data_IF_756345364112
#
_entry.id   IF_756345364112
#
_cell.length_a   1.000
_cell.length_b   1.000
_cell.length_c   1.000
_cell.angle_alpha   90.00
_cell.angle_beta   90.00
_cell.angle_gamma   90.00
#
_symmetry.space_group_name_H-M   'P 1'
#
loop_
_entity.id
_entity.type
_entity.pdbx_description
1 polymer ?
#
# COMPACT_ATOMS: atom_id res chain seq x y z
N UNK A 1 -16.77 -10.10 -4.94
CA UNK A 1 -15.35 -10.28 -5.33
C UNK A 1 -15.00 -11.19 -6.62
N UNK A 2 -14.69 -10.39 -7.80
CA UNK A 2 -14.23 -10.95 -9.02
C UNK A 2 -12.24 -12.00 -8.53
N UNK A 3 -12.94 -13.33 -8.37
CA UNK A 3 -11.75 -14.00 -7.98
C UNK A 3 -10.61 -13.96 -9.22
N UNK A 4 -9.70 -13.37 -9.06
CA UNK A 4 -8.60 -13.53 -9.59
C UNK A 4 -7.97 -15.43 -9.50
N UNK A 5 -7.88 -15.71 -9.88
CA UNK A 5 -7.48 -17.20 -9.72
C UNK A 5 -5.77 -17.30 -9.53
N UNK A 6 -5.86 -17.88 -8.52
CA UNK A 6 -4.57 -17.84 -7.38
C UNK A 6 -3.55 -18.34 -9.43
N UNK A 7 -3.02 -17.63 -8.74
CA UNK A 7 -1.20 -18.36 -10.00
C UNK A 7 -1.03 -19.32 -8.72
N UNK A 8 -0.88 -20.36 -9.35
CA UNK A 8 -0.84 -21.90 -8.77
C UNK A 8 0.74 -21.89 -9.45
N UNK A 9 1.73 -22.46 -8.64
CA UNK A 9 3.02 -22.79 -9.08
C UNK A 9 2.83 -24.20 -9.39
N UNK A 10 3.26 -24.62 -10.45
CA UNK A 10 3.39 -26.34 -10.74
C UNK A 10 5.04 -26.79 -11.63
N UNK A 11 5.85 -27.20 -10.61
CA UNK A 11 7.04 -27.82 -10.58
C UNK A 11 6.85 -29.11 -11.38
N UNK A 12 6.45 -29.37 -12.83
CA UNK A 12 6.71 -30.50 -13.43
C UNK A 12 7.88 -31.27 -14.09
N UNK A 13 8.64 -32.34 -13.22
CA UNK A 13 9.96 -33.02 -13.54
C UNK A 13 9.26 -34.26 -14.59
N UNK A 14 9.93 -34.27 -16.08
CA UNK A 14 9.25 -35.80 -17.15
C UNK A 14 10.56 -36.31 -17.68
N UNK A 15 10.59 -36.94 -17.47
CA UNK A 15 12.02 -38.26 -18.51
C UNK A 15 11.05 -38.16 -19.70
N UNK A 16 11.92 -37.73 -20.51
CA UNK A 16 11.88 -38.14 -21.96
C UNK A 16 11.53 -39.52 -22.72
N UNK A 17 10.59 -39.84 -23.19
CA UNK A 17 10.40 -41.31 -23.46
C UNK A 17 11.44 -41.76 -24.44
N UNK A 18 11.84 -40.76 -25.46
CA UNK A 18 12.74 -40.77 -26.47
C UNK A 18 14.43 -41.01 -26.01
N UNK A 19 15.23 -40.56 -24.89
CA UNK A 19 16.30 -40.29 -24.54
C UNK A 19 16.75 -40.52 -23.03
N UNK A 20 15.78 -40.75 -22.09
CA UNK A 20 15.29 -40.82 -21.11
C UNK A 20 15.74 -39.80 -20.43
N UNK A 21 16.54 -38.62 -20.50
CA UNK A 21 16.85 -37.74 -20.42
C UNK A 21 15.75 -36.74 -19.47
N UNK A 22 16.25 -36.48 -18.01
CA UNK A 22 15.02 -35.48 -17.18
C UNK A 22 14.56 -34.35 -17.87
N UNK A 23 13.55 -33.95 -17.94
CA UNK A 23 13.16 -32.57 -18.38
C UNK A 23 12.80 -31.65 -16.90
N UNK A 24 12.68 -30.69 -16.43
CA UNK A 24 12.17 -30.27 -15.44
C UNK A 24 11.39 -28.20 -15.96
N UNK A 25 10.74 -29.00 -16.10
CA UNK A 25 9.50 -27.31 -16.42
C UNK A 25 8.62 -26.62 -15.38
N UNK A 26 8.59 -25.41 -15.23
CA UNK A 26 7.46 -24.53 -13.87
C UNK A 26 6.60 -24.13 -14.77
N UNK A 27 5.72 -24.43 -14.59
CA UNK A 27 4.09 -24.06 -15.03
C UNK A 27 3.42 -22.70 -14.24
N UNK A 28 2.74 -22.51 -14.81
CA UNK A 28 2.03 -20.88 -14.20
C UNK A 28 1.40 -20.33 -15.42
N UNK A 29 0.15 -20.03 -15.04
CA UNK A 29 -0.70 -20.53 -14.26
C UNK A 29 -0.96 -21.80 -14.27
N UNK A 30 -1.12 -22.63 -13.20
CA UNK A 30 -2.14 -24.25 -13.26
C UNK A 30 -3.51 -23.90 -13.16
N UNK A 31 -4.15 -24.64 -13.86
CA UNK A 31 -5.91 -24.39 -13.07
C UNK A 31 -6.20 -25.51 -12.15
N UNK A 32 -6.88 -25.38 -11.33
CA UNK A 32 -7.16 -25.59 -9.94
C UNK A 32 -8.45 -25.14 -9.14
N UNK A 33 -9.17 -25.68 -8.67
CA UNK A 33 -10.44 -25.10 -8.21
C UNK A 33 -9.84 -24.75 -6.88
N UNK A 34 -9.63 -23.75 -6.18
CA UNK A 34 -9.26 -23.66 -5.03
C UNK A 34 -10.44 -23.45 -3.68
N UNK A 35 -10.51 -24.33 -2.61
CA UNK A 35 -11.46 -23.59 -1.88
C UNK A 35 -10.20 -23.37 -0.53
N UNK A 36 -10.52 -22.08 -0.07
CA UNK A 36 -9.85 -21.40 1.06
C UNK A 36 -10.33 -20.55 1.95
N UNK A 37 -10.46 -21.09 3.09
CA UNK A 37 -10.74 -20.09 4.67
C UNK A 37 -9.44 -19.73 5.30
N UNK A 38 -9.55 -18.63 5.80
CA UNK A 38 -8.66 -18.41 6.84
C UNK A 38 -9.31 -17.15 7.59
N UNK A 39 -9.03 -17.90 9.04
CA UNK A 39 -9.96 -17.17 10.27
C UNK A 39 -8.31 -16.20 11.16
N UNK A 40 -8.70 -14.83 11.49
CA UNK A 40 -7.16 -14.30 12.00
C UNK A 40 -8.10 -13.65 13.06
N UNK A 41 -7.45 -14.22 14.84
CA UNK A 41 -7.78 -13.18 15.82
C UNK A 41 -6.52 -13.07 16.36
N UNK A 42 -6.58 -11.46 16.42
CA UNK A 42 -5.62 -10.74 17.34
C UNK A 42 -6.00 -9.97 18.41
N UNK A 43 -4.96 -9.80 18.93
CA UNK A 43 -4.91 -8.35 20.37
C UNK A 43 -3.86 -8.05 20.31
N UNK A 44 -3.60 -6.04 20.53
CA UNK A 44 -3.19 -5.39 20.55
C UNK A 44 -3.20 -4.58 21.73
N UNK A 45 -2.21 -3.85 22.70
CA UNK A 45 -1.82 -3.37 23.84
C UNK A 45 -1.00 -2.38 23.32
N UNK A 46 -0.91 -1.25 23.64
CA UNK A 46 -0.09 -0.05 23.58
C UNK A 46 0.11 0.45 24.77
N UNK A 47 1.27 1.44 25.20
CA UNK A 47 1.38 2.23 26.01
C UNK A 47 2.61 3.59 25.84
N UNK A 48 1.96 4.56 25.75
CA UNK A 48 2.61 5.20 25.12
C UNK A 48 2.77 7.10 26.67
N UNK A 49 4.25 7.30 26.68
CA UNK A 49 4.38 8.64 27.58
C UNK A 49 5.14 9.81 26.65
N UNK A 50 4.55 10.87 27.05
CA UNK A 50 4.70 11.91 26.18
C UNK A 50 5.29 12.93 27.36
N UNK A 51 6.70 13.27 27.37
CA UNK A 51 7.11 14.46 28.14
C UNK A 51 7.19 15.86 27.25
N UNK A 52 6.42 16.54 27.50
CA UNK A 52 6.77 17.99 27.10
C UNK A 52 7.19 19.24 27.78
N UNK A 53 8.14 19.70 27.04
CA UNK A 53 8.34 21.56 27.51
C UNK A 53 8.53 22.89 26.37
N UNK A 54 8.36 23.33 26.43
CA UNK A 54 8.71 24.44 25.58
C UNK A 54 9.24 24.37 24.07
N UNK A 55 10.24 23.48 24.55
CA UNK A 55 11.22 23.22 23.21
C UNK A 55 11.65 22.24 22.91
N UNK A 56 11.18 20.89 23.81
CA UNK A 56 11.69 19.52 23.56
C UNK A 56 9.60 18.58 24.08
N UNK A 57 9.71 17.44 22.99
CA UNK A 57 8.56 16.68 23.61
C UNK A 57 9.17 15.36 23.43
N UNK A 58 9.82 15.10 24.23
CA UNK A 58 10.03 13.31 24.09
C UNK A 58 9.13 12.11 24.33
N UNK A 59 8.89 11.11 23.31
CA UNK A 59 7.81 10.44 23.00
C UNK A 59 8.51 9.05 23.50
N UNK A 60 7.88 8.28 24.35
CA UNK A 60 8.33 7.15 24.63
C UNK A 60 7.54 5.57 24.16
N UNK A 61 7.10 4.70 23.75
CA UNK A 61 6.20 3.92 23.94
C UNK A 61 6.60 2.34 23.65
N UNK A 62 5.97 1.23 24.11
CA UNK A 62 5.72 0.20 23.78
C UNK A 62 4.49 -0.44 23.33
N UNK A 63 4.61 -1.52 22.31
CA UNK A 63 3.40 -2.01 21.84
C UNK A 63 3.72 -3.59 21.93
N UNK A 64 2.30 -4.23 22.16
CA UNK A 64 2.50 -5.63 21.99
C UNK A 64 1.59 -5.90 21.37
N UNK A 65 1.37 -7.16 20.40
CA UNK A 65 0.39 -7.88 19.33
C UNK A 65 0.71 -9.37 19.77
N UNK A 66 -0.52 -10.01 19.54
CA UNK A 66 -0.34 -11.49 19.83
C UNK A 66 -1.55 -11.84 19.00
N UNK A 67 -1.72 -13.16 18.26
CA UNK A 67 -2.69 -13.49 17.42
C UNK A 67 -2.38 -14.96 17.37
N UNK A 68 -3.12 -15.68 16.43
CA UNK A 68 -3.51 -16.38 15.77
C UNK A 68 -3.91 -16.78 14.48
N UNK A 69 -3.46 -17.43 13.34
CA UNK A 69 -4.30 -17.85 12.16
C UNK A 69 -4.87 -19.09 12.34
N UNK A 70 -5.93 -19.75 11.57
CA UNK A 70 -6.59 -20.91 11.28
C UNK A 70 -6.88 -21.04 9.37
N UNK A 71 -6.12 -21.84 8.82
CA UNK A 71 -5.85 -21.83 7.53
C UNK A 71 -6.37 -22.83 7.09
N UNK A 72 -7.41 -23.12 6.13
CA UNK A 72 -7.53 -24.25 5.54
C UNK A 72 -7.65 -24.02 4.23
N UNK A 73 -7.20 -24.95 3.22
CA UNK A 73 -7.37 -24.96 1.97
C UNK A 73 -7.33 -26.60 1.26
N UNK A 74 -7.96 -26.45 0.18
CA UNK A 74 -8.43 -27.25 -0.22
C UNK A 74 -8.29 -27.41 -1.96
N UNK A 75 -7.04 -27.77 -2.33
CA UNK A 75 -6.59 -27.90 -4.41
C UNK A 75 -7.03 -28.84 -5.02
N UNK A 76 -8.41 -28.65 -5.54
CA UNK A 76 -8.65 -30.29 -6.97
C UNK A 76 -8.37 -29.54 -8.29
N UNK A 77 -8.70 -30.45 -9.02
CA UNK A 77 -8.31 -30.43 -10.69
C UNK A 77 -8.51 -31.76 -10.92
N UNK A 78 -9.67 -31.02 -12.13
CA UNK A 78 -10.66 -32.17 -12.70
C UNK A 78 -11.23 -33.13 -11.93
N UNK A 79 -11.89 -32.29 -10.98
CA UNK A 79 -12.59 -32.90 -9.74
C UNK A 79 -11.79 -33.90 -8.79
N UNK A 80 -10.82 -34.37 -8.81
CA UNK A 80 -10.12 -35.07 -8.14
C UNK A 80 -9.40 -33.66 -6.85
N UNK A 81 -9.49 -34.48 -5.87
CA UNK A 81 -8.38 -33.81 -4.31
C UNK A 81 -6.95 -33.85 -5.41
N UNK A 82 -6.67 -32.64 -4.97
CA UNK A 82 -4.54 -32.90 -4.89
C UNK A 82 -3.91 -32.61 -3.32
N UNK A 83 -4.61 -31.52 -2.76
CA UNK A 83 -4.33 -31.47 -1.43
C UNK A 83 -5.40 -30.77 -0.51
N UNK A 84 -5.38 -31.42 0.65
CA UNK A 84 -6.54 -30.83 1.60
C UNK A 84 -5.27 -30.60 2.91
N UNK A 85 -5.01 -29.29 2.77
CA UNK A 85 -4.35 -28.69 4.43
C UNK A 85 -5.05 -27.52 5.39
N UNK A 86 -4.63 -27.96 6.65
CA UNK A 86 -4.91 -27.01 7.42
C UNK A 86 -3.79 -26.77 8.32
N UNK A 87 -3.35 -25.47 8.49
CA UNK A 87 -2.49 -24.76 9.40
C UNK A 87 -2.98 -23.51 10.25
N UNK A 88 -2.91 -24.34 11.61
CA UNK A 88 -2.29 -23.15 12.81
C UNK A 88 -1.26 -22.73 12.72
N UNK A 89 -1.24 -21.08 12.68
CA UNK A 89 -0.14 -20.49 13.33
C UNK A 89 -0.13 -19.43 14.12
N UNK A 90 0.83 -18.83 15.16
CA UNK A 90 0.67 -17.87 15.91
C UNK A 90 1.41 -16.81 15.40
N UNK A 91 1.13 -15.75 15.54
CA UNK A 91 1.36 -14.71 15.42
C UNK A 91 1.92 -13.68 16.85
N UNK A 92 2.73 -13.01 16.62
CA UNK A 92 3.45 -12.28 17.62
C UNK A 92 4.32 -10.99 17.57
N UNK A 93 4.00 -9.95 17.79
CA UNK A 93 4.90 -8.48 17.61
C UNK A 93 5.21 -7.83 19.11
N UNK A 94 6.35 -7.39 19.14
CA UNK A 94 7.02 -6.35 20.28
C UNK A 94 7.71 -5.66 19.56
N UNK A 95 6.98 -4.20 20.28
CA UNK A 95 8.01 -2.64 19.45
C UNK A 95 8.05 -1.73 20.56
N UNK A 96 9.45 -1.49 20.41
CA UNK A 96 9.42 -0.20 21.19
C UNK A 96 10.01 0.76 20.29
N UNK A 97 9.86 2.21 20.69
CA UNK A 97 9.85 3.16 20.07
C UNK A 97 10.09 4.76 21.69
N UNK A 98 11.33 5.65 20.35
CA UNK A 98 11.40 6.66 21.36
C UNK A 98 11.33 7.79 20.38
N UNK A 99 10.88 9.15 20.25
CA UNK A 99 11.37 10.07 19.57
C UNK A 99 11.60 11.05 20.55
N UNK A 100 12.62 11.73 19.56
CA UNK A 100 12.84 13.34 20.16
C UNK A 100 12.43 14.51 19.59
N UNK A 101 11.63 15.56 19.78
CA UNK A 101 11.16 16.53 18.86
C UNK A 101 11.59 17.64 19.33
N UNK A 102 12.45 18.58 18.87
CA UNK A 102 13.28 19.54 19.46
C UNK A 102 13.08 20.91 18.54
N UNK A 103 12.74 21.96 19.04
CA UNK A 103 12.58 22.65 18.73
C UNK A 103 13.89 23.95 19.40
N UNK A 104 15.15 23.69 17.82
CA UNK A 104 16.83 23.96 18.02
C UNK A 104 16.52 25.30 18.13
N UNK A 105 15.82 26.27 17.39
CA UNK A 105 15.25 27.73 17.44
C UNK A 105 13.95 28.00 16.21
N UNK A 106 13.50 28.87 16.93
CA UNK A 106 12.14 29.24 16.51
C UNK A 106 11.58 28.98 14.93
N UNK A 107 12.68 29.05 13.68
CA UNK A 107 12.91 28.39 12.69
C UNK A 107 13.16 26.85 12.18
N UNK A 108 13.61 26.37 13.17
CA UNK A 108 14.03 24.89 13.00
C UNK A 108 13.83 23.97 13.84
N UNK A 109 12.89 23.03 13.67
CA UNK A 109 12.72 21.84 14.12
C UNK A 109 12.83 20.35 13.85
N UNK A 110 14.17 20.06 14.48
CA UNK A 110 14.66 18.58 14.16
C UNK A 110 13.61 17.27 15.15
N UNK A 111 13.18 16.49 14.39
CA UNK A 111 12.72 15.13 14.68
C UNK A 111 13.55 13.80 14.99
N UNK A 112 14.44 13.49 16.01
CA UNK A 112 15.27 11.89 15.71
C UNK A 112 14.47 10.96 16.51
N UNK A 113 14.26 9.95 15.88
CA UNK A 113 13.62 8.85 16.19
C UNK A 113 14.24 7.61 16.38
N UNK A 114 14.08 6.70 16.78
CA UNK A 114 14.63 4.64 16.59
C UNK A 114 13.13 3.90 17.01
N UNK A 115 13.15 3.03 16.44
CA UNK A 115 11.97 1.67 16.92
C UNK A 115 12.84 0.78 17.17
N UNK A 116 12.44 -0.26 17.53
CA UNK A 116 12.65 -1.29 17.40
C UNK A 116 11.61 -2.31 17.85
N UNK A 117 11.77 -3.46 16.54
CA UNK A 117 10.49 -4.19 16.29
C UNK A 117 10.83 -5.32 16.23
N UNK A 118 10.17 -6.95 16.97
CA UNK A 118 10.27 -8.02 16.76
C UNK A 118 9.07 -9.01 16.49
N UNK A 119 9.04 -9.10 15.30
CA UNK A 119 7.74 -9.78 14.56
C UNK A 119 8.11 -11.06 14.46
N UNK A 120 7.29 -12.34 14.92
CA UNK A 120 7.24 -13.71 14.95
C UNK A 120 5.40 -13.98 13.56
N UNK A 121 5.82 -14.68 12.99
CA UNK A 121 4.25 -14.64 11.80
C UNK A 121 4.23 -16.06 10.91
N UNK A 122 3.17 -16.77 10.82
CA UNK A 122 3.08 -17.56 9.63
C UNK A 122 3.97 -17.41 8.03
N UNK A 123 4.46 -18.84 8.30
CA UNK A 123 5.53 -18.57 7.07
C UNK A 123 4.89 -18.51 5.62
N UNK A 124 3.79 -19.09 5.52
CA UNK A 124 2.50 -19.60 4.40
C UNK A 124 1.55 -20.09 4.82
N UNK A 125 0.44 -18.62 4.63
CA UNK A 125 -0.94 -19.11 4.92
C UNK A 125 -1.94 -18.31 3.75
N UNK A 126 -1.39 -17.74 2.51
CA UNK A 126 -1.70 -17.20 1.78
C UNK A 126 -1.77 -17.25 0.25
N UNK A 127 -0.79 -18.56 0.38
CA UNK A 127 -0.46 -18.86 -1.22
C UNK A 127 -0.37 -20.00 -1.14
N UNK A 128 -1.73 -21.29 -1.51
CA UNK A 128 -1.86 -21.99 -1.46
C UNK A 128 -0.86 -23.36 -2.92
N UNK A 129 -0.46 -24.72 -2.19
CA UNK A 129 -0.28 -24.99 -0.87
C UNK A 129 0.00 -24.59 0.21
N UNK A 130 -0.26 -24.14 1.33
CA UNK A 130 -0.07 -23.63 2.64
C UNK A 130 0.99 -24.45 3.32
N UNK A 131 2.06 -24.01 4.20
CA UNK A 131 2.94 -24.72 4.74
C UNK A 131 2.85 -23.82 6.28
N UNK A 132 2.86 -24.87 6.95
CA UNK A 132 3.27 -24.97 8.60
C UNK A 132 4.18 -24.34 8.93
N UNK A 133 4.74 -23.92 10.11
CA UNK A 133 5.90 -23.05 10.40
C UNK A 133 5.84 -21.53 10.42
N UNK A 134 6.66 -21.25 11.34
CA UNK A 134 6.46 -19.39 11.14
C UNK A 134 7.90 -18.94 11.10
N UNK A 135 8.08 -17.85 11.17
CA UNK A 135 9.24 -17.40 10.82
C UNK A 135 9.43 -15.50 11.68
N UNK A 136 10.62 -15.36 11.88
CA UNK A 136 10.83 -14.03 12.72
C UNK A 136 11.61 -12.95 12.32
N UNK A 137 11.16 -11.95 12.40
CA UNK A 137 12.48 -10.44 12.11
C UNK A 137 12.64 -9.99 12.99
N UNK A 138 13.57 -9.25 12.69
CA UNK A 138 13.89 -8.06 13.92
C UNK A 138 14.68 -6.71 12.94
N UNK A 139 14.36 -5.22 13.62
CA UNK A 139 14.66 -4.37 12.96
C UNK A 139 14.80 -3.26 14.01
N UNK A 140 16.18 -3.08 14.11
CA UNK A 140 15.90 -1.34 14.79
C UNK A 140 15.77 -0.41 13.07
N UNK A 141 15.25 0.60 13.76
CA UNK A 141 14.57 1.47 12.54
C UNK A 141 14.96 2.67 13.09
N UNK A 142 15.58 3.60 12.39
CA UNK A 142 15.83 5.27 12.47
C UNK A 142 15.58 5.87 11.63
N UNK A 143 14.91 7.40 12.63
CA UNK A 143 14.02 7.94 11.94
C UNK A 143 14.81 9.53 12.39
N UNK A 144 14.60 10.38 11.01
CA UNK A 144 15.04 11.60 11.29
C UNK A 144 14.21 12.72 10.31
N UNK A 145 13.30 13.57 10.95
CA UNK A 145 13.08 14.78 10.86
C UNK A 145 13.02 16.09 10.51
N UNK A 146 13.92 16.92 9.91
CA UNK A 146 13.66 18.47 9.80
C UNK A 146 12.46 19.31 9.23
N UNK A 147 12.14 20.45 10.05
CA UNK A 147 11.24 21.43 9.45
C UNK A 147 11.86 22.97 9.65
N UNK A 148 12.07 23.39 8.55
CA UNK A 148 12.87 24.78 8.88
C UNK A 148 12.38 25.81 7.90
N UNK A 149 11.64 26.80 8.65
CA UNK A 149 10.69 28.05 8.24
C UNK A 149 11.81 29.44 7.69
N UNK A 150 12.34 29.07 6.78
CA UNK A 150 13.88 30.06 6.67
C UNK A 150 13.16 31.56 6.75
N UNK A 151 11.62 31.75 5.76
CA UNK A 151 10.77 32.74 6.08
C UNK A 151 9.64 32.78 6.81
N UNK A 152 8.56 33.54 6.73
CA UNK A 152 8.02 33.48 7.88
C UNK A 152 6.72 32.72 6.96
N UNK A 153 6.52 32.80 5.85
CA UNK A 153 5.54 31.89 4.37
C UNK A 153 6.21 31.26 4.00
N UNK A 154 7.36 30.59 4.45
CA UNK A 154 7.99 29.37 3.48
C UNK A 154 8.70 28.50 5.02
N UNK A 155 8.33 27.18 4.20
CA UNK A 155 8.80 26.22 5.06
C UNK A 155 9.20 24.77 4.22
N UNK A 156 10.62 24.73 4.74
CA UNK A 156 11.34 23.51 4.01
C UNK A 156 10.94 22.29 5.01
N UNK A 157 10.99 20.86 4.62
CA UNK A 157 10.62 19.56 5.06
C UNK A 157 11.72 18.56 4.42
N UNK A 158 12.15 17.82 5.24
CA UNK A 158 12.82 16.54 5.15
C UNK A 158 12.34 15.50 5.87
N UNK A 159 12.98 14.52 5.53
CA UNK A 159 12.75 13.32 6.57
C UNK A 159 13.31 12.11 6.01
N UNK A 160 13.95 11.37 6.78
CA UNK A 160 13.90 9.61 6.23
C UNK A 160 13.45 8.77 7.68
N UNK A 161 12.79 8.11 7.39
CA UNK A 161 12.59 6.75 7.71
C UNK A 161 12.44 5.52 7.51
N UNK A 162 12.81 4.51 8.56
CA UNK A 162 13.35 3.06 8.18
C UNK A 162 11.80 2.05 9.16
N UNK A 163 11.07 1.48 9.02
CA UNK A 163 10.32 0.78 9.18
C UNK A 163 10.00 -1.08 8.71
N UNK A 164 9.54 -1.56 9.94
CA UNK A 164 9.14 -3.20 9.58
C UNK A 164 7.64 -2.89 9.34
N UNK A 165 7.24 -3.35 8.48
CA UNK A 165 5.91 -3.79 7.87
C UNK A 165 5.02 -4.81 9.29
N UNK A 166 4.31 -4.89 9.66
CA UNK A 166 3.55 -5.66 10.35
C UNK A 166 2.75 -6.62 9.32
N UNK A 167 1.22 -7.37 9.75
CA UNK A 167 0.43 -8.03 9.63
C UNK A 167 -0.50 -7.00 8.81
N UNK A 168 -2.08 -7.53 8.42
CA UNK A 168 -2.61 -7.01 7.65
C UNK A 168 -3.78 -5.94 8.55
N UNK A 169 -3.44 -5.81 9.81
CA UNK A 169 -4.47 -4.79 10.38
C UNK A 169 -3.51 -3.96 11.55
N UNK A 170 -1.76 -3.99 11.20
CA UNK A 170 -1.33 -2.78 12.24
C UNK A 170 -1.39 -2.03 12.01
N UNK A 171 -1.81 -0.94 10.90
CA UNK A 171 -2.46 0.26 11.06
C UNK A 171 -3.63 0.49 11.77
N UNK A 172 -4.57 0.24 11.98
CA UNK A 172 -5.84 0.07 13.08
C UNK A 172 -5.40 1.04 13.80
N UNK A 173 -4.81 0.65 15.08
CA UNK A 173 -4.68 1.46 16.65
C UNK A 173 -3.08 2.27 16.46
N UNK A 174 -2.64 2.38 16.60
CA UNK A 174 -1.39 3.18 16.69
C UNK A 174 -1.55 4.27 17.21
N UNK A 175 -0.58 4.42 18.65
CA UNK A 175 0.31 5.51 19.46
C UNK A 175 1.11 6.05 18.76
N UNK A 176 2.49 5.18 18.58
CA UNK A 176 3.77 5.55 17.51
C UNK A 176 3.28 6.95 16.74
N UNK A 177 3.89 7.84 16.85
CA UNK A 177 4.18 8.92 15.64
C UNK A 177 4.17 8.51 14.35
N UNK A 178 3.12 8.90 13.60
CA UNK A 178 2.58 8.52 11.93
C UNK A 178 3.48 9.48 10.89
N UNK A 179 3.67 10.17 12.06
CA UNK A 179 4.27 11.11 10.79
C UNK A 179 6.21 11.92 11.56
N UNK A 180 7.37 12.12 10.29
CA UNK A 180 8.34 12.50 11.03
C UNK A 180 8.52 13.15 9.84
N UNK A 181 9.07 14.70 10.16
CA UNK A 181 9.56 15.72 9.09
C UNK A 181 7.93 16.34 8.52
N UNK A 182 6.71 16.13 8.67
CA UNK A 182 5.42 15.85 8.36
C UNK A 182 5.40 14.90 6.90
N UNK A 183 6.49 13.87 6.92
CA UNK A 183 6.07 12.74 5.83
C UNK A 183 5.36 11.61 6.70
N UNK A 184 4.39 11.27 6.17
CA UNK A 184 4.19 9.91 6.53
C UNK A 184 5.18 8.31 6.59
N UNK A 185 5.22 7.71 7.58
CA UNK A 185 6.06 6.58 7.84
C UNK A 185 5.26 5.23 7.33
N UNK A 186 6.16 4.69 6.46
CA UNK A 186 5.57 3.36 6.00
C UNK A 186 5.45 2.18 7.11
N UNK A 187 4.37 1.91 8.02
CA UNK A 187 4.29 0.67 8.61
C UNK A 187 3.73 -1.02 7.71
N UNK A 188 3.04 -0.35 6.52
CA UNK A 188 2.90 -1.91 6.18
C UNK A 188 2.85 -1.26 4.68
N UNK A 189 2.96 -2.70 3.29
CA UNK A 189 2.74 -2.34 2.30
C UNK A 189 2.07 -1.33 1.74
N UNK A 190 2.25 -0.65 1.11
CA UNK A 190 1.83 0.42 0.33
C UNK A 190 0.67 -0.59 -0.85
N UNK A 191 1.61 -1.41 -1.36
CA UNK A 191 1.55 -1.51 -2.47
C UNK A 191 0.10 -3.05 -2.00
N UNK A 192 -1.06 -2.81 -3.09
CA UNK A 192 -2.15 -3.55 -2.74
C UNK A 192 -2.03 -4.98 -3.11
N UNK A 193 -2.72 -5.86 -1.96
CA UNK A 193 -2.34 -6.98 -1.86
C UNK A 193 -2.19 -8.09 -3.61
N UNK A 194 -2.57 -7.51 -4.58
CA UNK A 194 -3.03 -8.23 -5.45
C UNK A 194 -1.64 -7.98 -6.58
N UNK A 195 -1.21 -7.26 -5.76
CA UNK A 195 0.37 -6.95 -6.71
C UNK A 195 1.57 -7.72 -5.68
N UNK A 196 1.95 -7.41 -4.89
CA UNK A 196 2.92 -7.68 -4.34
C UNK A 196 2.58 -8.69 -2.91
N UNK A 197 1.50 -8.56 -2.42
CA UNK A 197 0.83 -8.77 -1.51
C UNK A 197 0.92 -8.36 -0.04
N UNK A 198 0.09 -8.12 0.82
CA UNK A 198 1.07 -7.78 2.34
C UNK A 198 1.76 -8.77 2.66
N UNK A 199 2.84 -8.51 2.99
CA UNK A 199 4.39 -9.39 3.30
C UNK A 199 5.24 -8.81 4.21
N UNK A 200 4.37 -9.87 5.69
CA UNK A 200 4.75 -9.35 7.14
C UNK A 200 6.37 -9.55 7.22
N UNK A 201 6.96 -8.61 7.48
CA UNK A 201 8.72 -8.74 7.95
C UNK A 201 9.15 -7.78 6.99
N UNK A 202 8.28 -7.01 5.85
CA UNK A 202 8.84 -6.31 4.82
C UNK A 202 9.43 -5.11 5.28
N UNK A 203 11.06 -4.72 4.79
CA UNK A 203 11.32 -3.88 5.21
C UNK A 203 11.16 -2.32 4.27
N UNK A 204 10.74 -1.24 5.17
CA UNK A 204 10.81 -0.14 4.68
C UNK A 204 11.67 0.59 4.67
N UNK A 205 12.47 1.65 3.68
CA UNK A 205 12.83 2.97 3.66
C UNK A 205 12.16 4.21 2.63
N UNK A 206 11.88 5.37 3.62
CA UNK A 206 10.94 6.35 2.87
C UNK A 206 11.97 7.85 3.20
N UNK A 207 12.19 8.32 2.01
CA UNK A 207 13.11 9.36 2.09
C UNK A 207 11.90 10.56 1.81
N UNK A 208 12.14 11.65 2.50
CA UNK A 208 11.11 12.76 1.99
C UNK A 208 11.45 14.44 1.58
N UNK A 209 11.20 15.14 0.63
CA UNK A 209 11.39 16.53 1.10
C UNK A 209 10.06 17.56 0.09
N UNK A 210 10.45 18.38 0.81
CA UNK A 210 8.60 19.41 0.70
C UNK A 210 9.50 20.85 0.70
N UNK A 211 8.34 21.47 0.07
CA UNK A 211 8.49 22.92 0.23
C UNK A 211 7.24 23.71 0.40
N UNK A 212 6.60 24.14 1.73
CA UNK A 212 5.42 24.63 0.74
C UNK A 212 5.82 26.10 1.17
N UNK A 213 4.70 26.99 0.25
CA UNK A 213 4.96 28.34 0.38
C UNK A 213 3.37 29.39 0.46
N UNK A 214 3.36 30.06 1.19
CA UNK A 214 2.12 30.79 1.37
C UNK A 214 2.40 32.15 0.47
N UNK A 215 1.56 32.99 -0.45
CA UNK A 215 2.00 33.82 -0.78
C UNK A 215 0.44 34.59 -0.64
N UNK A 216 0.57 35.45 0.63
CA UNK A 216 -0.32 36.09 1.68
C UNK A 216 -0.90 37.31 0.43
N UNK A 217 -0.01 38.19 -0.40
CA UNK A 217 -0.65 39.17 -1.23
C UNK A 217 -1.89 38.74 -2.02
N UNK A 218 -1.94 37.64 -2.88
CA UNK A 218 -2.55 36.42 -3.45
C UNK A 218 -3.67 35.61 -2.55
N UNK A 219 -3.34 35.53 -1.44
CA UNK A 219 -4.13 34.34 -0.78
C UNK A 219 -3.92 32.87 -1.48
N UNK A 220 -2.42 33.02 -2.19
CA UNK A 220 -2.29 31.47 -2.60
C UNK A 220 -1.21 30.70 -2.00
N UNK A 221 -0.99 29.51 -2.03
CA UNK A 221 -0.53 27.98 -1.75
C UNK A 221 -0.24 27.40 -2.43
N UNK A 222 1.26 27.45 -2.63
CA UNK A 222 1.82 26.40 -3.02
C UNK A 222 2.65 25.33 -2.37
N UNK A 223 2.43 24.03 -2.61
CA UNK A 223 3.19 22.85 -2.35
C UNK A 223 4.15 22.14 -2.86
N UNK A 224 5.13 21.81 -3.07
CA UNK A 224 5.92 20.81 -3.85
C UNK A 224 6.84 19.71 -2.83
N UNK A 225 6.46 18.92 -3.01
CA UNK A 225 6.92 17.33 -2.55
C UNK A 225 7.51 16.31 -3.57
N UNK A 226 8.78 15.78 -2.94
CA UNK A 226 9.08 14.40 -3.77
C UNK A 226 9.41 13.45 -2.66
N UNK A 227 9.09 12.49 -2.47
CA UNK A 227 9.04 11.39 -2.27
C UNK A 227 9.66 9.55 -2.64
N UNK A 228 10.72 9.29 -1.89
CA UNK A 228 11.18 7.75 -2.63
C UNK A 228 10.91 7.00 -1.26
N UNK A 229 10.22 5.72 -2.13
CA UNK A 229 10.05 4.70 -1.25
C UNK A 229 10.45 3.54 -1.79
N UNK A 230 11.37 2.62 -0.55
CA UNK A 230 11.80 1.20 -1.14
C UNK A 230 11.47 0.11 0.02
N UNK A 231 11.25 -0.59 -0.57
CA UNK A 231 10.41 -2.01 0.30
C UNK A 231 11.58 -3.49 -0.04
N UNK A 232 12.22 -4.21 0.79
CA UNK A 232 12.64 -5.36 0.32
C UNK A 232 11.83 -6.36 1.62
N UNK A 233 11.21 -7.53 0.58
CA UNK A 233 10.52 -8.37 1.62
C UNK A 233 10.81 -9.70 1.26
N UNK A 234 10.66 -11.25 1.76
CA UNK A 234 10.56 -12.38 1.10
C UNK A 234 9.50 -13.16 1.30
N UNK A 235 8.95 -14.02 0.55
CA UNK A 235 7.50 -15.06 1.33
C UNK A 235 7.77 -16.12 0.99
N UNK A 236 7.61 -17.03 1.60
CA UNK A 236 7.00 -18.45 1.27
C UNK A 236 5.85 -18.44 0.44
N UNK A 237 5.95 -19.05 -0.93
CA UNK A 237 4.71 -19.13 -1.79
C UNK A 237 4.78 -20.71 -1.99
N UNK A 238 3.30 -21.04 -2.21
CA UNK A 238 2.96 -22.94 -2.08
C UNK A 238 3.32 -22.85 -3.82
N UNK A 239 4.18 -24.48 -3.66
CA UNK A 239 4.37 -24.87 -5.04
C UNK A 239 3.96 -26.39 -4.97
N UNK A 240 3.16 -26.40 -6.40
CA UNK A 240 2.95 -28.16 -6.33
C UNK A 240 4.18 -28.64 -7.26
N UNK A 241 4.34 -30.25 -7.00
CA UNK A 241 5.25 -31.26 -7.51
C UNK A 241 4.43 -32.30 -7.94
N UNK A 242 5.11 -33.50 -8.76
CA UNK A 242 5.01 -34.61 -8.72
C UNK A 242 5.47 -35.23 -7.91
N UNK A 243 5.31 -36.35 -7.66
CA UNK A 243 5.94 -37.56 -6.24
C UNK A 243 6.27 -38.70 -7.63
N UNK A 244 5.56 -39.04 -8.39
CA UNK A 244 6.06 -39.46 -9.05
C UNK A 244 6.31 -39.33 -11.29
N UNK A 245 7.22 -38.75 -11.29
CA UNK A 245 8.09 -38.40 -12.64
C UNK A 245 7.42 -38.45 -13.98
N UNK A 246 6.16 -39.65 -13.90
CA UNK A 246 5.58 -39.83 -14.52
C UNK A 246 3.81 -39.41 -14.37
N UNK A 247 3.44 -38.82 -13.67
CA UNK A 247 2.18 -38.29 -12.94
C UNK A 247 2.26 -37.09 -14.02
N UNK A 248 0.78 -37.37 -14.56
CA UNK A 248 0.64 -35.92 -15.24
C UNK A 248 -0.08 -34.92 -14.54
N UNK A 249 -0.72 -35.24 -13.16
CA UNK A 249 -1.14 -33.96 -12.05
C UNK A 249 -0.15 -34.03 -11.19
N UNK A 250 0.23 -33.29 -10.54
CA UNK A 250 0.51 -33.00 -9.52
C UNK A 250 0.10 -33.39 -7.89
N UNK A 251 0.51 -34.37 -7.02
CA UNK A 251 0.23 -34.96 -6.15
C UNK A 251 0.57 -34.60 -4.65
N UNK A 252 1.72 -33.66 -5.03
CA UNK A 252 2.64 -33.34 -3.76
C UNK A 252 3.03 -32.09 -3.73
N UNK A 253 2.19 -31.42 -2.43
CA UNK A 253 2.49 -29.87 -1.80
C UNK A 253 3.68 -30.03 -1.79
N UNK A 254 4.48 -28.73 -1.95
CA UNK A 254 5.70 -28.09 -1.69
C UNK A 254 6.00 -26.99 -1.27
N UNK A 255 7.01 -25.86 -1.14
CA UNK A 255 6.85 -24.50 -1.41
C UNK A 255 8.24 -24.16 -1.85
N UNK A 256 8.73 -22.80 -1.91
CA UNK A 256 9.73 -21.71 -2.85
C UNK A 256 9.48 -20.47 -2.08
N UNK A 257 10.64 -19.88 -1.96
CA UNK A 257 10.72 -18.58 -1.76
C UNK A 257 10.64 -17.35 -3.02
N UNK A 258 10.06 -16.21 -2.75
CA UNK A 258 10.08 -15.54 -3.51
C UNK A 258 10.52 -14.49 -2.82
N UNK A 259 11.30 -13.35 -3.42
CA UNK A 259 11.70 -11.85 -2.86
C UNK A 259 11.29 -11.08 -3.78
N UNK A 260 10.72 -10.01 -3.19
CA UNK A 260 10.21 -8.76 -3.52
C UNK A 260 11.23 -7.49 -3.18
N UNK A 261 11.45 -6.96 -4.47
CA UNK A 261 11.95 -5.83 -4.29
C UNK A 261 10.89 -4.98 -4.88
N UNK A 262 10.70 -3.71 -4.15
CA UNK A 262 9.64 -2.60 -4.92
C UNK A 262 10.24 -1.17 -4.52
N UNK A 263 10.19 -0.40 -5.21
CA UNK A 263 10.64 1.02 -5.42
C UNK A 263 9.99 1.91 -5.93
N UNK A 264 9.20 2.87 -5.22
CA UNK A 264 8.36 4.16 -5.57
C UNK A 264 8.96 5.51 -5.72
N UNK A 265 8.97 6.26 -6.81
CA UNK A 265 9.40 7.79 -6.61
C UNK A 265 8.05 8.57 -7.16
N UNK A 266 7.42 9.71 -6.07
CA UNK A 266 6.29 10.72 -6.35
C UNK A 266 6.96 12.36 -6.26
N UNK A 267 6.70 12.68 -7.25
CA UNK A 267 6.42 14.30 -6.94
C UNK A 267 4.70 14.22 -6.69
N UNK A 268 4.54 15.45 -5.68
CA UNK A 268 3.62 16.28 -5.81
C UNK A 268 3.75 17.42 -5.98
N UNK A 269 3.16 18.29 -6.82
CA UNK A 269 2.78 19.28 -6.95
C UNK A 269 0.86 20.12 -6.48
N UNK A 270 1.06 20.94 -5.60
CA UNK A 270 -0.32 21.63 -5.43
C UNK A 270 -0.06 22.82 -4.99
N UNK A 271 -1.42 23.32 -5.95
CA UNK A 271 -1.66 24.91 -6.08
C UNK A 271 -2.99 24.96 -5.36
N UNK A 272 -3.06 26.15 -4.50
CA UNK A 272 -4.39 26.37 -3.73
C UNK A 272 -4.35 28.39 -3.94
N UNK A 273 -5.64 28.51 -4.38
CA UNK A 273 -5.96 29.90 -4.57
C UNK A 273 -7.35 30.29 -3.89
N UNK A 274 -7.29 31.27 -3.47
CA UNK A 274 -9.00 32.05 -2.55
C UNK A 274 -8.66 33.02 -3.09
N UNK A 275 -10.28 33.21 -3.55
CA UNK A 275 -10.25 34.53 -4.60
C UNK A 275 -11.48 35.42 -3.96
N UNK A 276 -11.49 36.27 -2.63
CA UNK A 276 -12.31 36.80 -2.38
C UNK A 276 -12.91 35.99 -1.03
N UNK A 277 -14.10 36.32 -0.40
CA UNK A 277 -14.67 35.33 0.71
C UNK A 277 -15.33 34.20 0.32
N UNK A 278 -15.94 33.82 -0.84
CA UNK A 278 -16.41 32.62 -0.80
C UNK A 278 -16.38 31.67 -2.73
N UNK A 279 -14.89 31.66 -2.93
CA UNK A 279 -14.09 30.84 -4.13
C UNK A 279 -12.81 30.81 -3.81
N UNK A 280 -12.86 29.29 -3.77
CA UNK A 280 -11.57 28.75 -3.47
C UNK A 280 -11.42 28.04 -5.15
N UNK A 281 -10.19 28.19 -5.22
CA UNK A 281 -9.67 27.18 -6.45
C UNK A 281 -8.50 25.84 -6.12
N UNK A 282 -8.48 25.01 -6.43
CA UNK A 282 -7.28 24.11 -6.35
C UNK A 282 -6.68 23.29 -7.61
N UNK A 283 -5.91 23.07 -7.85
CA UNK A 283 -4.91 21.89 -8.59
C UNK A 283 -3.87 21.51 -8.08
N UNK A 284 -3.87 19.86 -8.44
CA UNK A 284 -2.94 19.01 -7.85
C UNK A 284 -2.69 18.29 -8.82
N UNK A 285 -1.16 18.00 -9.30
CA UNK A 285 -0.45 17.23 -10.02
C UNK A 285 0.29 15.81 -9.00
N UNK A 286 0.07 14.77 -9.40
CA UNK A 286 0.95 13.97 -8.84
C UNK A 286 1.45 12.69 -9.92
N UNK A 287 2.64 12.68 -9.93
CA UNK A 287 3.51 11.82 -10.37
C UNK A 287 3.79 10.87 -9.82
N UNK A 288 3.69 9.05 -10.11
CA UNK A 288 4.14 8.23 -9.51
C UNK A 288 4.95 7.39 -10.43
N UNK A 289 6.16 7.15 -10.15
CA UNK A 289 6.46 5.53 -11.00
C UNK A 289 7.16 4.90 -9.63
N UNK A 290 6.31 3.34 -10.35
CA UNK A 290 6.78 2.15 -8.87
C UNK A 290 7.01 1.53 -9.89
N UNK A 291 8.37 0.33 -9.70
CA UNK A 291 9.09 -0.49 -10.10
C UNK A 291 8.78 -1.90 -9.27
N UNK A 292 8.84 -2.90 -9.50
CA UNK A 292 8.70 -4.03 -8.83
C UNK A 292 9.07 -5.29 -9.90
N UNK A 293 10.65 -6.14 -8.32
CA UNK A 293 11.82 -6.86 -9.21
C UNK A 293 10.70 -7.96 -8.47
N UNK A 294 10.21 -9.14 -8.79
CA UNK A 294 9.76 -10.68 -8.33
C UNK A 294 10.70 -11.52 -8.65
N UNK A 295 11.44 -12.72 -7.56
CA UNK A 295 12.33 -13.80 -8.15
C UNK A 295 12.20 -14.71 -7.26
N UNK A 296 11.45 -15.87 -7.52
CA UNK A 296 11.83 -16.91 -6.99
C UNK A 296 13.32 -17.29 -6.99
N UNK A 297 13.71 -17.62 -5.80
CA UNK A 297 15.25 -17.72 -5.19
C UNK A 297 15.61 -19.28 -4.86
N UNK A 298 14.65 -20.07 -4.87
CA UNK A 298 15.37 -21.34 -4.69
C UNK A 298 14.73 -22.46 -6.34
N UNK A 299 14.09 -21.67 -7.20
CA UNK A 299 13.88 -22.31 -8.47
C UNK A 299 15.45 -21.56 -9.93
N UNK A 300 15.72 -22.39 -10.20
CA UNK A 300 16.94 -22.36 -11.26
C UNK A 300 16.09 -20.66 -12.46
N UNK A 301 16.64 -20.13 -12.13
CA UNK A 301 16.39 -18.24 -12.95
C UNK A 301 15.72 -18.97 -14.49
N UNK A 302 16.42 -19.59 -15.23
CA UNK A 302 15.59 -20.16 -16.84
C UNK A 302 14.23 -20.63 -16.84
N UNK A 303 13.66 -21.55 -15.70
CA UNK A 303 12.91 -22.13 -15.30
C UNK A 303 11.60 -21.14 -14.79
N UNK A 304 12.12 -20.66 -14.05
CA UNK A 304 11.33 -19.27 -13.33
C UNK A 304 10.92 -17.83 -14.83
N UNK A 305 12.12 -17.64 -15.50
CA UNK A 305 11.65 -16.73 -16.19
C UNK A 305 11.04 -17.51 -17.19
N UNK A 306 11.57 -18.79 -17.86
CA UNK A 306 10.30 -19.43 -18.53
C UNK A 306 9.08 -19.59 -18.57
N UNK A 307 8.50 -19.78 -17.30
CA UNK A 307 7.50 -19.68 -16.41
C UNK A 307 6.76 -18.24 -16.14
N UNK A 308 7.10 -16.60 -16.63
CA UNK A 308 6.77 -15.90 -16.68
C UNK A 308 6.75 -15.47 -14.89
N UNK A 309 7.61 -15.92 -14.24
CA UNK A 309 7.20 -16.03 -12.46
C UNK A 309 8.08 -14.61 -12.04
N UNK A 310 9.19 -14.90 -12.75
CA UNK A 310 10.32 -14.05 -12.40
C UNK A 310 10.25 -12.54 -13.30
N UNK A 311 9.52 -11.46 -12.27
CA UNK A 311 8.94 -10.38 -13.28
C UNK A 311 9.65 -9.26 -12.51
N UNK A 312 9.80 -8.13 -13.91
CA UNK A 312 10.74 -7.03 -13.33
C UNK A 312 9.60 -5.93 -14.11
N UNK A 313 8.87 -5.65 -12.94
CA UNK A 313 7.50 -4.82 -13.78
C UNK A 313 7.32 -3.20 -13.35
N UNK A 314 6.99 -2.49 -14.11
CA UNK A 314 6.81 -1.06 -13.58
C UNK A 314 5.43 -0.05 -14.51
N UNK A 315 5.55 0.78 -14.01
CA UNK A 315 4.09 1.64 -13.97
C UNK A 315 4.38 2.98 -13.36
N UNK A 316 4.06 3.38 -14.77
CA UNK A 316 4.05 4.98 -14.28
C UNK A 316 2.61 6.03 -14.05
N UNK A 317 2.26 6.39 -13.14
CA UNK A 317 0.71 7.27 -13.12
C UNK A 317 0.90 8.96 -13.16
N UNK A 318 0.21 9.41 -14.07
CA UNK A 318 0.28 10.67 -13.99
C UNK A 318 -1.20 11.02 -13.72
N UNK A 319 -1.58 12.37 -12.93
CA UNK A 319 -2.68 12.49 -12.07
C UNK A 319 -2.67 14.10 -12.15
N UNK A 320 -3.81 14.19 -12.23
CA UNK A 320 -3.91 15.95 -12.09
C UNK A 320 -5.73 15.61 -11.35
N UNK A 321 -5.89 16.90 -10.30
CA UNK A 321 -7.14 17.17 -9.59
C UNK A 321 -7.29 18.37 -10.06
N UNK A 322 -8.24 19.04 -10.12
CA UNK A 322 -8.81 20.28 -10.32
C UNK A 322 -10.04 20.46 -9.85
N UNK A 323 -10.16 21.38 -8.76
CA UNK A 323 -11.11 21.73 -8.12
C UNK A 323 -11.48 23.04 -8.06
N UNK A 324 -12.77 23.67 -8.01
CA UNK A 324 -13.66 24.92 -7.56
C UNK A 324 -14.64 25.22 -6.40
N UNK A 325 -14.65 25.36 -5.28
CA UNK A 325 -15.27 25.41 -4.55
C UNK A 325 -15.84 26.87 -4.19
N UNK A 326 -17.17 26.81 -4.14
CA UNK A 326 -18.01 28.46 -4.25
C UNK A 326 -18.55 28.47 -2.81
N UNK A 327 -18.97 29.41 -2.01
CA UNK A 327 -19.55 29.28 -0.86
C UNK A 327 -19.90 30.42 -1.22
N UNK A 328 -21.64 30.84 -0.89
CA UNK A 328 -22.27 31.94 -0.80
C UNK A 328 -22.41 32.26 0.50
N UNK A 329 -22.42 33.73 1.30
CA UNK A 329 -22.82 34.00 2.36
C UNK A 329 -24.05 33.84 2.62
N UNK A 330 -25.23 33.56 2.48
CA UNK A 330 -26.08 32.88 2.53
C UNK A 330 -26.63 31.11 3.37
N UNK A 331 -25.26 30.47 3.04
CA UNK A 331 -25.16 29.09 3.21
C UNK A 331 -25.08 28.45 1.82
N UNK A 332 -25.51 28.97 1.11
CA UNK A 332 -25.47 28.18 -0.36
C UNK A 332 -23.97 27.58 -0.93
N UNK A 333 -23.50 26.42 -1.42
CA UNK A 333 -22.43 26.37 -1.67
C UNK A 333 -22.90 25.16 -2.65
N UNK A 334 -21.38 25.14 -4.01
CA UNK A 334 -21.46 24.05 -4.87
C UNK A 334 -19.75 23.84 -4.87
N UNK A 335 -19.55 23.07 -5.43
CA UNK A 335 -18.43 21.79 -5.00
C UNK A 335 -18.18 21.35 -6.93
N UNK A 336 -17.23 21.84 -7.16
CA UNK A 336 -16.71 21.11 -8.96
C UNK A 336 -15.41 20.52 -8.79
N UNK A 337 -15.21 19.24 -9.44
CA UNK A 337 -13.90 18.45 -9.29
C UNK A 337 -14.00 18.00 -10.64
N UNK A 338 -12.46 17.81 -11.34
CA UNK A 338 -12.08 16.82 -12.54
C UNK A 338 -10.93 16.27 -11.99
N UNK A 339 -10.74 15.20 -12.21
CA UNK A 339 -9.45 14.01 -11.86
C UNK A 339 -9.36 13.17 -13.63
N UNK A 340 -8.08 13.72 -14.15
CA UNK A 340 -7.32 13.15 -14.98
C UNK A 340 -6.41 12.21 -14.50
N UNK A 341 -6.19 10.63 -15.06
CA UNK A 341 -5.37 10.04 -14.42
C UNK A 341 -4.84 9.22 -15.95
N UNK A 342 -3.45 9.28 -16.22
CA UNK A 342 -2.88 8.67 -17.39
C UNK A 342 -1.98 7.63 -16.92
N UNK A 343 -2.01 6.64 -16.96
CA UNK A 343 -0.67 5.21 -16.83
C UNK A 343 -0.57 4.76 -17.83
N UNK A 344 0.54 4.31 -17.67
CA UNK A 344 1.47 3.17 -18.71
C UNK A 344 2.34 2.05 -17.76
N UNK A 345 1.93 1.36 -18.53
CA UNK A 345 2.90 -0.10 -17.68
C UNK A 345 3.69 -0.44 -18.73
N UNK A 346 4.98 -1.05 -17.99
CA UNK A 346 5.89 -2.21 -19.06
C UNK A 346 6.42 -3.13 -18.73
N UNK A 347 6.52 -4.12 -19.15
CA UNK A 347 7.45 -5.49 -18.87
C UNK A 347 6.60 -6.62 -18.49
N UNK A 348 5.04 -6.50 -18.63
CA UNK A 348 4.13 -7.31 -18.14
C UNK A 348 4.05 -8.55 -18.84
N UNK A 349 3.65 -9.93 -18.47
CA UNK A 349 3.27 -10.98 -19.56
C UNK A 349 1.99 -11.95 -18.87
N UNK A 350 0.96 -11.78 -19.32
CA UNK A 350 0.74 -11.27 -20.82
C UNK A 350 0.61 -9.29 -19.99
N UNK A 351 1.27 -8.77 -21.19
CA UNK A 351 0.91 -7.30 -21.38
C UNK A 351 -0.38 -6.74 -20.60
N UNK A 352 -0.45 -5.60 -19.73
CA UNK A 352 -1.36 -4.57 -19.13
C UNK A 352 -1.17 -3.61 -19.81
N UNK A 353 -2.32 -3.18 -20.26
CA UNK A 353 -1.97 -1.99 -21.20
C UNK A 353 -2.59 -0.63 -19.74
N UNK A 354 -2.13 0.62 -20.21
CA UNK A 354 -2.58 1.50 -19.45
C UNK A 354 -3.62 1.73 -19.19
N UNK A 355 -4.31 3.11 -18.98
CA UNK A 355 -5.59 3.96 -19.00
C UNK A 355 -5.66 5.53 -19.04
N UNK A 356 -6.23 6.04 -19.55
CA UNK A 356 -6.08 7.19 -20.00
C UNK A 356 -8.09 8.00 -20.37
N UNK A 357 -7.89 8.42 -18.47
CA UNK A 357 -9.56 9.06 -18.74
C UNK A 357 -9.63 10.29 -18.08
N UNK A 358 -11.08 11.08 -18.12
CA UNK A 358 -11.60 12.37 -17.37
C UNK A 358 -12.43 11.72 -16.37
N UNK A 359 -12.07 11.89 -15.16
CA UNK A 359 -14.03 11.69 -14.29
C UNK A 359 -13.97 13.31 -13.48
N UNK A 360 -15.48 13.58 -13.62
CA UNK A 360 -16.37 15.20 -13.23
C UNK A 360 -17.17 14.36 -12.12
N UNK A 361 -17.31 15.58 -11.51
CA UNK A 361 -17.74 15.13 -10.18
C UNK A 361 -18.72 16.86 -9.82
N UNK A 362 -19.81 16.71 -9.63
CA UNK A 362 -20.36 18.50 -8.99
C UNK A 362 -21.27 18.04 -8.11
N UNK A 363 -21.43 19.06 -7.27
CA UNK A 363 -21.89 18.68 -5.78
C UNK A 363 -22.58 20.09 -5.17
N UNK A 364 -23.73 20.47 -5.05
CA UNK A 364 -24.43 21.77 -4.59
C UNK A 364 -25.02 21.29 -2.93
N UNK A 365 -25.18 22.48 -2.15
CA UNK A 365 -25.55 22.17 -0.65
C UNK A 365 -25.93 23.53 -0.38
N UNK A 366 -26.78 23.33 0.65
CA UNK A 366 -27.12 24.75 1.74
C UNK A 366 -26.88 24.28 2.89
N UNK A 367 -25.91 25.07 3.68
CA UNK A 367 -25.78 24.88 5.71
C UNK A 367 -26.94 26.44 5.65
N UNK A 368 -27.78 25.47 6.67
CA UNK A 368 -29.01 26.40 7.60
C UNK A 368 -28.89 26.33 8.98
N UNK A 369 -30.09 26.82 9.46
CA UNK A 369 -30.17 26.93 10.94
C UNK A 369 -28.48 27.27 11.64
N UNK A 370 -27.88 28.67 11.67
CA UNK A 370 -27.07 28.95 11.82
C UNK A 370 -25.65 28.37 11.47
N UNK A 371 -25.69 27.49 10.21
CA UNK A 371 -24.96 26.11 9.82
C UNK A 371 -24.75 25.08 10.99
N UNK A 372 -25.42 24.60 11.48
CA UNK A 372 -25.24 23.47 12.29
C UNK A 372 -25.65 22.68 11.33
N UNK A 373 -26.73 23.00 10.42
CA UNK A 373 -27.44 21.48 9.31
C UNK A 373 -26.73 21.55 7.63
N UNK A 374 -26.43 20.66 7.76
CA UNK A 374 -25.84 21.26 6.03
C UNK A 374 -26.81 19.51 5.09
N UNK A 375 -27.11 20.20 3.97
CA UNK A 375 -28.11 19.41 3.43
C UNK A 375 -27.12 19.44 2.40
N UNK A 376 -26.39 18.35 1.27
CA UNK A 376 -25.90 18.32 0.03
C UNK A 376 -26.24 17.10 -0.99
N UNK A 377 -26.56 17.77 -2.17
CA UNK A 377 -26.46 16.55 -3.14
C UNK A 377 -25.92 16.45 -4.17
N UNK A 378 -25.41 15.37 -5.20
CA UNK A 378 -24.44 15.63 -5.84
C UNK A 378 -24.21 14.60 -7.05
N UNK A 379 -23.56 14.22 -8.07
CA UNK A 379 -23.44 13.12 -8.82
C UNK A 379 -21.41 13.13 -9.25
N UNK A 380 -21.09 12.17 -8.80
CA UNK A 380 -19.93 11.68 -8.57
C UNK A 380 -20.07 10.91 -10.09
N UNK A 381 -18.71 10.95 -10.97
CA UNK A 381 -18.55 10.67 -11.81
C UNK A 381 -19.66 11.06 -12.98
N UNK A 382 -19.90 12.12 -13.64
CA UNK A 382 -20.96 12.72 -14.53
C UNK A 382 -20.81 12.11 -15.72
N UNK A 383 -19.75 11.56 -16.31
CA UNK A 383 -19.11 11.10 -17.36
C UNK A 383 -19.44 9.40 -17.69
N UNK A 384 -19.85 8.92 -16.18
CA UNK A 384 -20.07 7.59 -16.20
C UNK A 384 -18.55 6.31 -17.22
N UNK A 385 -17.69 7.10 -16.32
CA UNK A 385 -16.32 6.90 -17.00
C UNK A 385 -15.52 5.33 -15.79
N UNK A 386 -15.70 4.60 -16.35
CA UNK A 386 -14.83 3.37 -16.04
C UNK A 386 -13.30 3.49 -16.20
N UNK A 387 -12.67 2.56 -15.31
CA UNK A 387 -10.89 2.82 -15.81
C UNK A 387 -10.39 1.57 -14.84
N UNK A 388 -9.21 1.16 -15.32
CA UNK A 388 -8.42 0.30 -15.18
C UNK A 388 -7.07 0.58 -15.24
N UNK A 389 -6.94 0.98 -13.87
CA UNK A 389 -5.22 1.90 -12.88
C UNK A 389 -4.61 -0.05 -12.66
N UNK A 390 -3.62 -0.10 -12.78
CA UNK A 390 -2.36 -0.86 -12.54
C UNK A 390 -2.61 -0.60 -10.69
N UNK A 391 -3.09 -1.55 -10.08
CA UNK A 391 -2.44 -1.06 -8.38
C UNK A 391 -1.32 -0.99 -8.00
N UNK A 392 -0.03 -1.54 -8.90
CA UNK A 392 1.23 -1.09 -8.36
C UNK A 392 1.79 0.37 -8.26
N UNK A 393 1.38 1.52 -9.10
CA UNK A 393 0.82 2.27 -8.52
C UNK A 393 -0.15 3.05 -7.53
N UNK A 394 0.21 3.42 -6.41
CA UNK A 394 -0.59 3.64 -5.52
C UNK A 394 -1.68 4.91 -5.80
N UNK A 395 -2.80 4.74 -5.99
CA UNK A 395 -3.87 5.90 -6.67
C UNK A 395 -5.64 5.35 -5.62
N UNK A 396 -5.94 6.57 -5.89
CA UNK A 396 -7.09 6.74 -4.73
C UNK A 396 -8.46 5.77 -5.89
N UNK A 397 -9.01 5.48 -4.88
CA UNK A 397 -9.97 4.48 -6.07
C UNK A 397 -11.41 5.70 -6.35
N UNK A 398 -11.37 5.91 -7.28
CA UNK A 398 -12.88 6.69 -7.84
C UNK A 398 -13.99 5.97 -8.02
N UNK A 399 -15.35 6.70 -8.13
CA UNK A 399 -16.77 5.55 -8.44
C UNK A 399 -16.39 5.18 -10.05
N UNK A 400 -16.81 3.85 -10.05
CA UNK A 400 -16.68 2.95 -11.37
C UNK A 400 -17.57 3.43 -12.16
N UNK A 401 -19.02 3.96 -11.81
CA UNK A 401 -20.44 4.25 -12.71
C UNK A 401 -20.35 5.77 -12.03
N UNK A 402 -21.51 5.75 -12.46
CA UNK A 402 -21.86 7.77 -12.39
C UNK A 402 -22.77 7.32 -10.96
N UNK A 403 -22.45 7.69 -9.97
CA UNK A 403 -22.93 7.75 -8.75
C UNK A 403 -24.02 8.84 -8.49
N UNK A 404 -24.98 8.94 -7.56
CA UNK A 404 -25.81 10.26 -7.08
C UNK A 404 -25.73 9.58 -5.40
N UNK A 405 -25.11 10.97 -5.00
CA UNK A 405 -25.09 11.33 -4.00
C UNK A 405 -26.16 11.93 -2.62
N UNK A 406 -26.15 11.47 -1.41
CA UNK A 406 -27.45 12.76 -0.83
C UNK A 406 -27.03 11.98 0.71
N UNK A 407 -26.66 14.10 1.18
CA UNK A 407 -25.97 14.03 2.82
C UNK A 407 -26.55 14.51 3.39
N UNK A 408 -26.98 14.82 4.84
CA UNK A 408 -27.34 15.55 5.57
C UNK A 408 -26.49 15.08 6.96
N UNK A 409 -25.86 16.46 6.99
CA UNK A 409 -24.98 16.05 8.28
C UNK A 409 -25.56 17.48 9.33
N UNK A 410 -25.41 17.05 10.38
CA UNK A 410 -26.07 17.91 11.87
C UNK A 410 -24.64 18.19 12.96
N UNK A 411 -24.66 19.33 12.80
CA UNK A 411 -23.32 19.59 14.47
C UNK A 411 -23.81 20.41 15.32
N UNK A 412 -23.83 19.17 16.53
CA UNK A 412 -24.68 19.50 17.66
C UNK A 412 -23.53 20.70 18.69
#
# INVERSE_FOLDING_TARGET
MNGDTPKLLFLQTAVSPFNGLTNTTLRNPALFDLGYRSELEAYSAELQHIWQTPRQALIIGGRYQVGWTDTSTELAQFGTSVTNQHVDADLNRLSFYGYEQWTIADPLQLTAGVSYDRLHYPRNIDTAPIVSGETSRDQVSPKVGLVWTPLRDTRVRAAYTRSLGGVFFDNSVRLEPTQVGGFNQAFRSLIPESVAGLVPGTRFETWGVGLDQEFKPTHSYLVVEGQMLRSDGTRTVGLLTNSDINAPVPDSASSTRQALDFRERSLLVSFGQLIGPGLSLGARYKLTQADLNERLTEIPANLAQAAGVNQNVSAILHQVWLSTVYQHQIGAFAEFSAVWSQQSNQHYTPDIPGDDFWQLHIQAGWRFYQRRVEARVGVLNLTDQNYRLNPLTLYNELPRERTFVAALKWHF
#
